data_IF_833760795363
#
_entry.id   IF_833760795363
#
_cell.length_a   1.000
_cell.length_b   1.000
_cell.length_c   1.000
_cell.angle_alpha   90.00
_cell.angle_beta   90.00
_cell.angle_gamma   90.00
#
_symmetry.space_group_name_H-M   'P 1'
#
loop_
_entity.id
_entity.type
_entity.pdbx_description
1 polymer ?
#
# COMPACT_ATOMS: atom_id res chain seq x y z
N UNK A 1 -76.24 -32.67 29.14
CA UNK A 1 -75.06 -33.68 29.02
C UNK A 1 -73.89 -33.27 28.20
N UNK A 2 -72.93 -32.90 28.66
CA UNK A 2 -71.39 -32.21 27.81
C UNK A 2 -71.14 -32.85 26.66
N UNK A 3 -71.03 -32.32 25.82
CA UNK A 3 -69.60 -32.15 25.08
C UNK A 3 -69.57 -30.82 24.45
N UNK A 4 -68.83 -30.10 24.72
CA UNK A 4 -66.85 -30.09 24.26
C UNK A 4 -67.06 -29.40 22.88
N UNK A 5 -67.01 -28.32 22.71
CA UNK A 5 -66.48 -27.06 21.72
C UNK A 5 -64.78 -27.60 21.09
N UNK A 6 -64.68 -27.40 19.78
CA UNK A 6 -62.89 -27.33 19.28
C UNK A 6 -63.40 -27.26 18.15
N UNK A 7 -63.36 -25.78 18.24
CA UNK A 7 -62.96 -25.42 16.87
C UNK A 7 -61.47 -25.26 16.28
N UNK A 8 -60.90 -25.82 15.42
CA UNK A 8 -59.54 -25.69 15.40
C UNK A 8 -58.88 -24.70 14.32
N UNK A 9 -58.67 -23.68 14.91
CA UNK A 9 -57.54 -22.46 14.76
C UNK A 9 -56.11 -22.90 14.21
N UNK A 10 -56.34 -22.85 12.99
CA UNK A 10 -54.52 -23.04 12.41
C UNK A 10 -53.89 -21.89 12.81
N UNK A 11 -53.17 -22.19 13.64
CA UNK A 11 -51.63 -21.13 14.01
C UNK A 11 -50.51 -21.37 13.08
N UNK A 12 -50.57 -21.18 11.92
CA UNK A 12 -49.22 -21.00 11.12
C UNK A 12 -47.86 -20.71 11.82
N UNK A 13 -47.02 -21.24 12.43
CA UNK A 13 -45.36 -21.34 12.80
C UNK A 13 -44.81 -21.10 11.52
N UNK A 14 -44.64 -19.46 11.33
CA UNK A 14 -43.75 -18.81 10.72
C UNK A 14 -42.25 -19.10 11.35
N UNK A 15 -41.59 -20.52 10.90
CA UNK A 15 -40.42 -20.42 11.68
C UNK A 15 -39.53 -19.36 11.13
N UNK A 16 -39.02 -18.36 12.14
CA UNK A 16 -37.93 -17.33 11.35
C UNK A 16 -36.93 -18.15 12.00
N UNK A 17 -36.41 -18.54 10.36
CA UNK A 17 -34.90 -18.82 9.95
C UNK A 17 -33.63 -17.72 10.52
N UNK A 18 -33.45 -17.48 11.45
CA UNK A 18 -32.25 -16.85 11.74
C UNK A 18 -31.17 -17.51 11.21
N UNK A 19 -30.59 -16.97 9.80
CA UNK A 19 -29.65 -16.97 9.17
C UNK A 19 -28.59 -16.21 9.93
N UNK A 20 -27.96 -16.89 10.99
CA UNK A 20 -26.69 -16.45 11.44
C UNK A 20 -25.88 -16.74 10.48
N UNK A 21 -25.45 -15.49 9.44
CA UNK A 21 -24.14 -15.67 8.80
C UNK A 21 -23.51 -16.23 9.12
N UNK A 22 -22.63 -17.17 9.72
CA UNK A 22 -21.19 -17.13 9.93
C UNK A 22 -20.09 -16.32 8.74
N UNK A 23 -20.01 -15.52 9.92
CA UNK A 23 -19.20 -14.63 9.25
C UNK A 23 -18.00 -15.35 9.29
N UNK A 24 -17.60 -15.63 8.41
CA UNK A 24 -15.94 -16.13 7.93
C UNK A 24 -15.07 -15.82 9.89
N UNK A 25 -14.29 -16.49 10.07
CA UNK A 25 -13.44 -15.96 11.12
C UNK A 25 -12.45 -14.97 10.74
N UNK A 26 -12.95 -13.50 11.18
CA UNK A 26 -11.97 -12.73 10.95
C UNK A 26 -10.73 -12.69 11.57
N UNK A 27 -10.19 -12.60 10.18
CA UNK A 27 -8.26 -12.72 10.95
C UNK A 27 -7.90 -12.14 12.12
N UNK A 28 -6.93 -12.70 12.48
CA UNK A 28 -6.25 -11.70 13.92
C UNK A 28 -6.08 -10.23 13.86
N UNK A 29 -5.96 -9.68 12.57
CA UNK A 29 -5.76 -8.25 12.09
C UNK A 29 -7.06 -7.73 12.50
N UNK A 30 -7.89 -8.48 11.44
CA UNK A 30 -9.51 -7.51 11.24
C UNK A 30 -10.11 -7.31 13.15
N UNK A 31 -9.85 -8.90 13.53
CA UNK A 31 -10.25 -8.81 14.93
C UNK A 31 -9.80 -7.64 16.20
N UNK A 32 -8.31 -7.34 16.37
CA UNK A 32 -7.44 -6.64 16.44
C UNK A 32 -8.49 -5.03 16.05
N UNK A 33 -8.36 -4.85 15.11
CA UNK A 33 -8.65 -3.31 14.90
C UNK A 33 -10.14 -2.90 15.45
N UNK A 34 -10.86 -4.09 15.12
CA UNK A 34 -11.99 -3.61 15.30
C UNK A 34 -12.40 -3.85 16.88
N UNK A 35 -11.24 -4.35 17.83
CA UNK A 35 -11.77 -4.53 19.05
C UNK A 35 -11.53 -2.82 19.29
N UNK A 36 -12.93 -2.66 20.21
CA UNK A 36 -13.12 -1.21 21.04
C UNK A 36 -12.06 -1.19 21.68
N UNK A 37 -11.47 0.17 22.13
CA UNK A 37 -10.66 0.73 23.13
C UNK A 37 -11.21 2.03 23.62
N UNK A 38 -11.21 1.86 25.19
CA UNK A 38 -11.94 2.72 26.30
C UNK A 38 -10.61 4.13 26.24
N UNK A 39 -9.24 4.07 25.65
CA UNK A 39 -8.62 5.22 25.46
C UNK A 39 -8.44 5.85 24.12
N UNK A 40 -9.30 5.54 23.53
CA UNK A 40 -9.36 6.45 22.18
C UNK A 40 -10.06 7.58 22.35
N UNK A 41 -9.82 8.44 22.54
CA UNK A 41 -10.10 10.32 22.37
C UNK A 41 -9.27 11.16 21.00
N UNK A 42 -10.13 11.78 20.94
CA UNK A 42 -9.13 13.10 19.73
C UNK A 42 -9.88 14.56 20.26
N UNK A 43 -9.07 15.85 20.35
CA UNK A 43 -9.34 17.11 20.47
C UNK A 43 -8.66 17.90 19.59
N UNK A 44 -9.12 18.70 19.33
CA UNK A 44 -8.51 19.83 18.31
C UNK A 44 -7.53 20.78 19.10
N UNK A 45 -6.57 20.62 18.69
CA UNK A 45 -5.72 22.27 19.44
C UNK A 45 -6.24 23.37 18.86
N UNK A 46 -6.58 23.90 17.23
CA UNK A 46 -6.70 24.61 16.90
C UNK A 46 -6.39 24.88 15.15
N UNK A 47 -7.08 25.42 14.57
CA UNK A 47 -6.50 25.98 13.22
C UNK A 47 -5.40 26.53 12.71
N UNK A 48 -4.89 26.42 11.78
CA UNK A 48 -3.09 27.71 11.86
C UNK A 48 -3.30 27.99 10.41
N UNK A 49 -3.77 28.96 10.03
CA UNK A 49 -3.03 29.61 8.59
C UNK A 49 -1.73 29.85 8.78
N UNK A 50 -0.72 29.02 7.49
CA UNK A 50 0.46 28.97 7.68
C UNK A 50 0.86 29.98 6.36
N UNK A 51 1.82 30.09 6.36
CA UNK A 51 2.30 31.43 5.15
C UNK A 51 2.01 30.78 3.53
N UNK A 52 1.86 29.61 3.40
CA UNK A 52 0.93 28.98 2.30
C UNK A 52 -0.10 29.45 1.96
N UNK A 53 -0.92 30.60 1.23
CA UNK A 53 -2.03 31.10 1.04
C UNK A 53 -3.13 30.04 -0.03
N UNK A 54 -4.33 30.30 0.94
CA UNK A 54 -5.31 29.51 0.15
C UNK A 54 -5.19 27.82 0.84
N UNK A 55 -4.80 27.27 2.21
CA UNK A 55 -4.64 26.09 2.62
C UNK A 55 -5.29 26.45 3.97
N UNK A 56 -6.05 25.57 4.77
CA UNK A 56 -6.59 25.47 5.93
C UNK A 56 -5.94 24.03 6.82
N UNK A 57 -5.27 24.72 7.78
CA UNK A 57 -4.58 23.57 8.56
C UNK A 57 -4.92 23.23 9.91
N UNK A 58 -5.98 22.33 10.27
CA UNK A 58 -6.11 21.90 11.77
C UNK A 58 -5.23 20.77 11.97
N UNK A 59 -4.66 21.02 13.59
CA UNK A 59 -4.15 20.05 14.17
C UNK A 59 -5.20 19.55 15.05
N UNK A 60 -4.89 17.76 15.38
CA UNK A 60 -5.72 17.19 16.46
C UNK A 60 -5.03 16.23 16.59
N UNK A 61 -4.43 16.24 17.83
CA UNK A 61 -3.95 15.46 19.27
C UNK A 61 -5.27 14.37 19.04
N UNK A 62 -4.63 13.03 18.85
CA UNK A 62 -5.48 11.84 19.04
C UNK A 62 -4.91 10.31 19.58
N UNK A 63 -5.51 9.96 20.33
CA UNK A 63 -5.02 8.95 21.26
C UNK A 63 -5.61 7.86 20.43
N UNK A 64 -5.16 6.82 19.88
CA UNK A 64 -6.04 6.11 19.29
C UNK A 64 -6.47 4.68 19.65
N UNK A 65 -5.40 4.19 20.40
CA UNK A 65 -5.38 3.25 21.68
C UNK A 65 -4.50 3.19 22.74
N UNK A 66 -4.49 1.84 23.70
CA UNK A 66 -3.77 1.12 24.63
C UNK A 66 -3.30 -0.43 24.11
N UNK A 67 -2.21 -0.23 23.72
CA UNK A 67 -1.54 -1.20 23.45
C UNK A 67 -0.20 -1.98 24.56
N UNK A 68 -0.60 -3.03 24.79
CA UNK A 68 0.96 -3.33 26.32
C UNK A 68 1.12 -2.74 26.96
N UNK A 69 0.10 -1.97 27.53
CA UNK A 69 0.13 -1.39 28.71
C UNK A 69 0.27 0.00 28.68
N UNK A 70 1.03 0.68 27.72
CA UNK A 70 0.74 1.95 27.07
C UNK A 70 -0.07 2.36 25.90
N UNK A 71 -0.39 3.86 25.90
CA UNK A 71 -1.56 4.74 25.41
C UNK A 71 -0.41 5.36 24.31
N UNK A 72 -0.89 4.87 23.29
CA UNK A 72 -0.97 5.39 21.89
C UNK A 72 -1.20 6.74 21.39
N UNK A 73 -0.46 7.66 21.63
CA UNK A 73 -0.88 9.21 20.77
C UNK A 73 -0.26 9.81 19.65
N UNK A 74 -0.87 10.55 18.99
CA UNK A 74 -0.80 10.95 17.25
C UNK A 74 -0.73 12.36 17.22
N UNK A 75 -0.09 13.30 16.65
CA UNK A 75 -0.82 14.11 15.93
C UNK A 75 -1.40 13.78 14.61
N UNK A 76 -2.43 14.44 14.12
CA UNK A 76 -3.15 14.49 13.03
C UNK A 76 -3.50 16.01 12.35
N UNK A 77 -2.55 16.20 11.36
CA UNK A 77 -3.10 17.51 10.49
C UNK A 77 -4.10 16.85 9.56
N UNK A 78 -5.16 18.10 9.21
CA UNK A 78 -5.63 18.31 8.27
C UNK A 78 -5.80 19.06 8.00
N UNK A 79 -5.89 19.30 6.45
CA UNK A 79 -5.66 20.44 5.31
C UNK A 79 -6.47 20.28 4.48
N UNK A 80 -7.54 21.34 4.27
CA UNK A 80 -8.69 21.73 3.25
C UNK A 80 -7.91 22.86 2.65
N UNK A 81 -8.34 22.46 1.59
CA UNK A 81 -7.87 23.16 0.39
C UNK A 81 -9.01 24.42 0.54
N UNK A 82 -9.31 25.81 -0.13
CA UNK A 82 -10.02 26.74 -0.67
C UNK A 82 -11.41 26.33 -0.83
N UNK A 83 -11.38 25.22 -2.15
CA UNK A 83 -12.37 24.91 -2.29
C UNK A 83 -12.59 23.22 -2.44
N UNK A 84 -13.28 23.06 -1.67
CA UNK A 84 -13.50 21.19 -1.60
C UNK A 84 -14.68 21.02 -2.36
N UNK A 85 -14.34 20.09 -3.54
CA UNK A 85 -15.35 19.77 -4.65
C UNK A 85 -15.57 17.94 -4.42
N UNK A 86 -14.52 17.20 -3.78
CA UNK A 86 -15.49 16.18 -3.41
C UNK A 86 -15.38 15.64 -1.62
N UNK A 87 -16.05 16.02 -1.35
CA UNK A 87 -16.02 16.44 0.52
C UNK A 87 -16.45 14.80 0.84
N UNK A 88 -16.74 13.72 0.07
CA UNK A 88 -17.06 12.65 1.03
C UNK A 88 -15.52 11.76 0.83
N UNK A 89 -14.73 12.05 0.12
CA UNK A 89 -13.37 11.76 -0.17
C UNK A 89 -12.16 12.12 0.46
N UNK A 90 -11.21 11.48 1.47
CA UNK A 90 -9.92 12.10 2.10
C UNK A 90 -9.03 11.67 1.82
N UNK A 91 -7.59 11.86 1.83
CA UNK A 91 -6.36 11.52 1.02
C UNK A 91 -6.10 11.23 2.73
N UNK A 92 -5.36 10.04 3.54
CA UNK A 92 -4.83 10.09 4.77
C UNK A 92 -3.48 9.52 4.28
N UNK A 93 -2.22 10.28 4.57
CA UNK A 93 -0.97 9.84 4.41
C UNK A 93 -0.64 9.34 5.74
N UNK A 94 -0.13 8.50 6.16
CA UNK A 94 0.83 7.99 7.38
C UNK A 94 2.21 7.94 7.04
N UNK A 95 2.91 8.68 8.46
CA UNK A 95 3.83 9.40 8.46
C UNK A 95 4.47 8.95 10.31
N UNK A 96 5.61 9.38 10.03
CA UNK A 96 6.51 9.35 11.81
C UNK A 96 6.47 10.50 12.13
N UNK A 97 6.66 11.40 10.82
CA UNK A 97 6.40 12.86 11.03
C UNK A 97 6.34 14.24 10.04
N UNK A 98 5.93 15.25 10.34
CA UNK A 98 5.32 16.33 9.40
C UNK A 98 5.91 17.39 9.63
N UNK A 99 6.23 18.35 8.62
CA UNK A 99 6.87 19.72 8.83
C UNK A 99 6.56 20.60 8.15
N UNK A 100 6.92 21.90 8.42
CA UNK A 100 6.15 22.98 7.27
C UNK A 100 6.82 22.89 5.95
N UNK A 101 7.74 22.24 5.84
CA UNK A 101 8.49 21.91 4.37
C UNK A 101 7.78 21.06 3.42
N UNK A 102 6.76 20.35 4.47
CA UNK A 102 5.93 19.46 3.65
C UNK A 102 4.46 20.05 3.21
N UNK A 103 4.69 21.16 3.50
CA UNK A 103 2.99 22.12 3.27
C UNK A 103 2.95 22.32 1.72
N UNK A 104 3.76 22.65 0.99
CA UNK A 104 3.49 22.75 -0.43
C UNK A 104 2.96 21.24 -1.33
N UNK A 105 3.76 20.52 -0.74
CA UNK A 105 3.15 18.79 -1.23
C UNK A 105 1.39 18.93 -1.14
N UNK A 106 1.79 18.81 0.05
CA UNK A 106 0.32 18.54 0.94
C UNK A 106 -1.08 19.41 0.09
N UNK A 107 -0.65 20.57 0.11
CA UNK A 107 -1.97 21.93 -0.88
C UNK A 107 -1.69 21.18 -2.05
N UNK A 108 -0.91 20.87 -3.02
CA UNK A 108 -0.69 20.77 -4.25
C UNK A 108 -1.55 19.46 -4.41
N UNK A 109 -1.43 18.81 -3.36
CA UNK A 109 -2.26 17.60 -3.29
C UNK A 109 -4.01 17.72 -3.09
N UNK A 110 -4.68 18.25 -2.00
CA UNK A 110 -5.33 18.88 -1.87
C UNK A 110 -5.82 19.91 -2.94
N UNK A 111 -5.38 20.82 -3.62
CA UNK A 111 -6.01 21.35 -4.89
C UNK A 111 -6.43 20.44 -5.92
N UNK A 112 -5.67 19.92 -5.99
CA UNK A 112 -5.59 19.07 -7.67
C UNK A 112 -6.81 17.81 -7.06
N UNK A 113 -6.33 16.86 -6.10
CA UNK A 113 -7.87 16.30 -5.95
C UNK A 113 -8.79 16.92 -5.82
N UNK A 114 -8.94 18.32 -5.21
CA UNK A 114 -10.34 18.80 -4.79
C UNK A 114 -10.80 18.25 -3.38
N UNK A 115 -9.99 17.66 -2.28
CA UNK A 115 -10.72 17.47 -1.30
C UNK A 115 -9.18 17.37 0.22
N UNK A 116 -9.90 17.20 1.50
CA UNK A 116 -8.83 17.02 2.36
C UNK A 116 -7.36 16.29 1.99
N UNK A 117 -6.39 16.90 2.89
CA UNK A 117 -5.09 16.05 3.18
C UNK A 117 -5.29 15.88 4.12
N UNK A 118 -5.20 14.35 4.84
CA UNK A 118 -4.85 14.12 6.06
C UNK A 118 -3.56 13.92 6.27
N UNK A 119 -3.12 14.15 7.68
CA UNK A 119 -1.65 13.79 7.76
C UNK A 119 -1.32 13.05 9.35
N UNK A 120 -1.24 11.96 9.51
CA UNK A 120 -1.44 10.75 10.62
C UNK A 120 -0.06 10.79 10.88
N UNK A 121 0.86 11.51 12.04
CA UNK A 121 2.06 11.11 12.65
C UNK A 121 2.09 10.39 13.98
N UNK A 122 3.41 9.75 14.22
CA UNK A 122 3.87 9.25 15.42
C UNK A 122 2.94 7.55 15.02
N UNK A 123 3.64 6.85 13.90
CA UNK A 123 2.74 5.66 13.84
C UNK A 123 4.46 5.11 12.71
N UNK A 124 5.17 4.00 13.62
CA UNK A 124 4.50 3.80 15.27
C UNK A 124 4.62 4.45 16.38
N UNK A 125 4.26 4.90 17.47
CA UNK A 125 4.74 5.11 18.80
C UNK A 125 6.09 4.92 19.14
N UNK A 126 7.16 5.33 19.11
CA UNK A 126 8.46 4.78 19.67
C UNK A 126 9.67 6.04 19.63
N UNK A 127 10.55 5.95 20.78
CA UNK A 127 11.17 4.65 20.84
C UNK A 127 10.31 3.38 22.15
N UNK A 128 10.35 2.16 21.58
CA UNK A 128 9.89 1.31 22.40
C UNK A 128 10.79 0.05 22.97
N UNK A 129 10.51 -0.46 23.95
CA UNK A 129 10.79 -1.74 24.18
C UNK A 129 13.10 -1.66 24.05
N UNK A 130 13.71 -0.74 24.70
CA UNK A 130 14.91 -0.39 25.08
C UNK A 130 15.34 0.47 23.62
N UNK A 131 14.70 1.19 23.86
CA UNK A 131 15.29 2.40 22.46
C UNK A 131 15.16 1.49 21.16
N UNK A 132 14.37 0.79 20.77
CA UNK A 132 14.16 0.55 19.28
C UNK A 132 13.22 1.28 18.46
N UNK A 133 13.36 1.11 17.31
CA UNK A 133 12.60 2.78 16.32
C UNK A 133 12.56 1.19 15.27
N UNK A 134 11.48 1.80 14.50
CA UNK A 134 11.48 1.06 12.76
C UNK A 134 11.57 0.50 12.43
N UNK A 135 12.62 -0.51 11.74
CA UNK A 135 12.37 -1.91 11.63
C UNK A 135 12.98 -2.78 12.52
N UNK A 136 14.07 -2.01 13.82
CA UNK A 136 14.44 -2.88 15.16
C UNK A 136 13.02 -3.20 15.67
N UNK A 137 12.52 -2.46 15.78
CA UNK A 137 11.07 -2.60 16.44
C UNK A 137 10.32 -3.43 15.98
N UNK A 138 9.88 -3.54 15.18
CA UNK A 138 9.32 -4.28 14.34
C UNK A 138 9.67 -5.87 14.36
N UNK A 139 10.83 -6.32 14.13
CA UNK A 139 11.93 -7.22 14.27
C UNK A 139 11.60 -7.93 15.60
N UNK A 140 11.98 -6.81 16.69
CA UNK A 140 11.74 -7.37 18.31
C UNK A 140 10.14 -7.46 18.57
N UNK A 141 9.10 -7.27 17.73
CA UNK A 141 7.82 -7.54 17.82
C UNK A 141 7.33 -8.57 17.23
N UNK A 142 8.46 -8.95 15.72
CA UNK A 142 7.99 -10.58 15.30
C UNK A 142 8.93 -11.76 16.30
N UNK A 143 10.13 -11.05 17.23
CA UNK A 143 10.90 -11.68 17.62
C UNK A 143 10.42 -12.74 19.14
N UNK A 144 8.91 -11.85 19.69
CA UNK A 144 8.44 -11.83 20.13
C UNK A 144 7.37 -12.65 19.86
N UNK A 145 6.70 -12.74 19.17
CA UNK A 145 5.93 -13.19 18.62
C UNK A 145 6.01 -14.81 18.47
N UNK A 146 6.87 -14.75 17.40
CA UNK A 146 7.66 -16.38 17.24
C UNK A 146 8.31 -16.92 17.85
N UNK A 147 8.69 -16.47 19.16
CA UNK A 147 8.38 -17.40 20.56
C UNK A 147 7.47 -17.64 21.77
N UNK A 148 6.81 -16.74 21.22
CA UNK A 148 5.39 -16.48 22.47
C UNK A 148 4.20 -17.01 22.19
N UNK A 149 3.59 -17.07 20.93
CA UNK A 149 2.61 -17.19 20.21
C UNK A 149 1.30 -16.45 20.21
N UNK A 150 1.54 -15.13 21.09
CA UNK A 150 0.29 -14.35 21.63
C UNK A 150 0.18 -13.08 20.14
N UNK A 151 -0.46 -13.50 19.20
CA UNK A 151 -1.13 -12.79 17.86
C UNK A 151 -1.39 -11.29 18.44
N UNK A 152 -1.38 -10.66 19.52
CA UNK A 152 -1.62 -9.15 19.84
C UNK A 152 -0.17 -8.34 19.91
N UNK A 153 1.42 -9.36 19.73
CA UNK A 153 2.51 -8.48 19.49
C UNK A 153 2.79 -7.75 18.41
N UNK A 154 2.91 -8.31 17.04
CA UNK A 154 3.36 -7.82 15.72
C UNK A 154 3.10 -6.35 15.52
N UNK A 155 3.58 -5.10 15.42
CA UNK A 155 3.81 -4.06 15.96
C UNK A 155 2.72 -3.19 14.53
N UNK A 156 2.73 -4.42 13.55
CA UNK A 156 1.47 -4.06 12.70
C UNK A 156 0.29 -3.83 12.91
N UNK A 157 -0.06 -4.30 14.12
CA UNK A 157 -1.73 -4.54 14.49
C UNK A 157 -1.99 -3.05 14.82
N UNK A 158 -0.98 -2.27 16.09
CA UNK A 158 -1.60 -0.79 16.72
C UNK A 158 -1.41 0.09 15.73
N UNK A 159 -0.15 -0.34 14.84
CA UNK A 159 0.24 0.79 13.32
C UNK A 159 -1.23 0.87 12.72
N UNK A 160 -1.56 -0.26 11.97
CA UNK A 160 -2.89 -0.12 11.13
C UNK A 160 -4.48 0.25 12.21
N UNK A 161 -4.61 0.06 13.49
CA UNK A 161 -5.20 0.62 14.26
C UNK A 161 -5.57 1.98 14.43
N UNK A 162 -4.42 2.88 14.17
CA UNK A 162 -3.86 4.16 14.59
C UNK A 162 -4.30 4.89 13.10
N UNK A 163 -4.30 4.17 12.19
CA UNK A 163 -4.63 4.81 11.29
C UNK A 163 -6.28 4.88 10.69
N UNK A 164 -7.06 3.41 11.26
CA UNK A 164 -8.19 3.61 11.79
C UNK A 164 -9.27 4.16 12.65
N UNK A 165 -8.52 4.45 13.20
CA UNK A 165 -8.81 5.55 14.57
C UNK A 165 -8.72 7.16 14.03
N UNK A 166 -7.53 7.22 13.37
CA UNK A 166 -7.65 8.32 12.27
C UNK A 166 -8.33 8.76 11.90
N UNK A 167 -8.86 7.67 10.69
CA UNK A 167 -10.34 7.81 9.93
C UNK A 167 -11.52 8.50 11.17
N UNK A 168 -12.05 7.73 11.58
CA UNK A 168 -12.60 8.40 12.44
C UNK A 168 -12.83 9.35 13.13
N UNK A 169 -12.01 10.26 13.51
CA UNK A 169 -11.09 10.91 14.16
C UNK A 169 -11.63 12.33 13.36
N UNK A 170 -11.34 12.44 11.83
CA UNK A 170 -11.36 12.98 10.72
C UNK A 170 -12.97 13.16 10.37
N UNK A 171 -13.70 12.28 10.46
CA UNK A 171 -14.95 12.23 9.98
C UNK A 171 -15.89 12.86 10.91
N UNK A 172 -15.65 12.35 12.51
CA UNK A 172 -16.36 13.70 13.32
C UNK A 172 -15.69 14.83 13.63
N UNK A 173 -14.58 15.11 13.28
CA UNK A 173 -14.09 16.93 13.25
C UNK A 173 -14.66 17.25 11.65
N UNK A 174 -14.51 16.56 10.97
CA UNK A 174 -15.04 17.09 9.47
C UNK A 174 -16.61 17.66 9.39
N UNK A 175 -17.21 16.63 9.63
CA UNK A 175 -18.93 16.90 10.62
C UNK A 175 -19.22 18.10 11.34
N UNK A 176 -18.31 17.56 12.44
CA UNK A 176 -18.90 18.61 14.11
C UNK A 176 -18.05 20.64 13.48
N UNK A 177 -17.01 20.86 12.28
CA UNK A 177 -16.18 21.82 12.39
C UNK A 177 -16.84 22.10 10.84
N UNK A 178 -17.24 21.82 9.67
CA UNK A 178 -17.18 22.05 8.50
C UNK A 178 -18.81 21.42 8.01
N UNK A 179 -19.83 21.03 8.77
CA UNK A 179 -20.61 20.09 8.17
C UNK A 179 -20.32 19.14 7.49
N UNK A 180 -19.36 18.62 6.91
CA UNK A 180 -18.90 17.87 5.68
C UNK A 180 -19.20 16.21 6.24
N UNK A 181 -19.47 15.94 5.44
CA UNK A 181 -20.18 14.28 5.31
C UNK A 181 -18.80 13.57 4.90
N UNK A 182 -17.73 13.07 5.11
CA UNK A 182 -16.81 12.26 4.95
C UNK A 182 -16.93 10.80 5.26
N UNK A 183 -16.64 9.81 3.97
CA UNK A 183 -17.14 8.79 3.72
C UNK A 183 -16.43 7.83 3.41
N UNK A 184 -15.19 8.14 2.85
CA UNK A 184 -14.68 7.29 1.75
C UNK A 184 -12.67 8.12 2.38
N UNK A 185 -11.89 6.68 2.04
CA UNK A 185 -10.42 7.24 2.52
C UNK A 185 -9.56 6.78 1.43
N UNK A 186 -8.54 7.84 0.66
CA UNK A 186 -7.48 6.87 0.21
C UNK A 186 -6.24 6.91 1.33
N UNK A 187 -6.03 5.76 0.85
CA UNK A 187 -4.53 5.79 2.42
C UNK A 187 -3.18 5.60 1.67
N UNK A 188 -2.25 6.17 2.22
CA UNK A 188 -1.11 6.15 1.80
C UNK A 188 -0.48 6.23 3.24
N UNK A 189 1.54 5.72 2.51
CA UNK A 189 2.21 5.83 3.34
C UNK A 189 3.50 5.32 2.60
N UNK A 190 4.89 5.88 3.29
CA UNK A 190 5.93 4.93 2.88
C UNK A 190 6.79 4.11 3.75
N UNK A 191 7.49 2.91 3.04
CA UNK A 191 8.12 1.86 3.79
C UNK A 191 7.39 1.43 4.43
N UNK A 192 7.24 0.84 6.23
CA UNK A 192 6.89 0.72 7.02
C UNK A 192 4.91 1.05 6.99
N UNK A 193 4.67 2.42 6.89
CA UNK A 193 3.67 3.24 6.67
C UNK A 193 2.72 2.81 5.40
N UNK A 194 3.36 2.34 4.58
CA UNK A 194 2.77 1.73 3.08
C UNK A 194 2.56 0.35 3.66
N UNK A 195 3.09 -0.54 4.68
CA UNK A 195 2.84 -1.36 4.83
C UNK A 195 1.49 -1.20 5.68
N UNK A 196 1.60 -0.25 6.85
CA UNK A 196 0.44 0.20 7.38
C UNK A 196 -0.86 0.28 6.41
N UNK A 197 -0.54 1.01 5.61
CA UNK A 197 -1.29 1.34 4.13
C UNK A 197 -2.40 0.28 3.72
N UNK A 198 -1.19 -0.61 3.48
CA UNK A 198 -1.77 -2.47 2.61
C UNK A 198 -2.67 -2.43 3.77
N UNK A 199 -2.12 -2.61 4.87
CA UNK A 199 -3.15 -3.70 6.27
C UNK A 199 -4.67 -3.00 6.60
N UNK A 200 -4.38 -1.56 6.00
CA UNK A 200 -5.46 -0.63 6.27
C UNK A 200 -6.47 -1.05 5.53
N UNK A 201 -5.98 -1.09 4.80
CA UNK A 201 -7.01 -1.15 2.90
C UNK A 201 -7.49 -2.99 2.87
N UNK A 202 -7.02 -3.48 3.52
CA UNK A 202 -7.98 -5.11 3.36
C UNK A 202 -8.93 -5.46 4.78
N UNK A 203 -8.49 -4.08 5.98
CA UNK A 203 -9.71 -5.03 7.10
C UNK A 203 -10.72 -3.34 7.24
N UNK A 204 -10.30 -2.30 6.85
CA UNK A 204 -11.19 -0.81 6.69
C UNK A 204 -12.08 -0.72 5.56
N UNK A 205 -13.80 -0.92 5.43
CA UNK A 205 -14.32 -0.43 3.92
C UNK A 205 -14.48 0.39 3.90
N UNK A 206 -14.05 1.28 4.93
CA UNK A 206 -14.20 3.04 4.22
C UNK A 206 -13.16 3.52 3.01
N UNK A 207 -12.01 2.10 3.04
CA UNK A 207 -10.50 2.61 2.41
C UNK A 207 -11.31 2.63 0.71
N UNK A 208 -11.27 3.44 0.18
CA UNK A 208 -11.98 3.45 -1.18
C UNK A 208 -10.49 3.54 -2.09
N UNK A 209 -8.97 3.84 -2.03
CA UNK A 209 -7.88 2.96 -2.62
C UNK A 209 -6.63 3.01 -1.69
N UNK A 210 -6.05 2.56 -2.06
CA UNK A 210 -4.54 2.88 -1.14
C UNK A 210 -2.98 3.24 -2.16
N UNK A 211 -2.47 4.23 -1.59
CA UNK A 211 -1.04 4.59 -2.20
C UNK A 211 -0.29 3.83 -0.96
N UNK A 212 0.54 2.40 -1.66
CA UNK A 212 2.06 2.09 -0.75
C UNK A 212 2.85 2.80 -1.45
N UNK A 213 4.08 3.27 -0.60
CA UNK A 213 4.92 3.87 -1.56
C UNK A 213 6.17 3.09 -0.86
N UNK A 214 7.38 2.89 -1.56
CA UNK A 214 8.79 1.93 -1.48
C UNK A 214 8.68 0.97 -0.03
N UNK A 215 7.50 0.20 -0.58
CA UNK A 215 7.65 -0.75 -0.21
C UNK A 215 7.16 -2.32 -0.78
N UNK A 216 8.07 -2.95 -1.41
CA UNK A 216 8.04 -3.73 -2.67
C UNK A 216 8.19 -5.66 -2.22
N UNK A 217 7.64 -5.81 -1.22
CA UNK A 217 7.82 -7.07 0.09
C UNK A 217 6.13 -8.12 0.10
N UNK A 218 5.77 -7.53 -0.55
CA UNK A 218 4.28 -8.90 -0.65
C UNK A 218 5.02 -10.02 -1.14
N UNK A 219 4.22 -10.94 -0.50
CA UNK A 219 4.97 -12.06 -0.38
C UNK A 219 6.30 -12.85 -0.02
N UNK A 220 6.35 -12.28 1.51
CA UNK A 220 7.94 -11.82 1.99
C UNK A 220 8.75 -13.66 2.16
N UNK A 221 8.02 -14.30 2.00
CA UNK A 221 9.11 -15.53 1.25
C UNK A 221 9.26 -15.59 0.39
N UNK A 222 8.73 -15.53 -0.60
CA UNK A 222 8.90 -16.00 -2.21
C UNK A 222 10.36 -14.35 -2.13
N UNK A 223 9.82 -13.38 -1.85
CA UNK A 223 10.68 -12.28 -2.01
C UNK A 223 12.39 -12.50 -1.50
N UNK A 224 12.37 -13.08 -0.36
CA UNK A 224 13.45 -13.42 0.38
C UNK A 224 14.03 -14.44 0.18
N UNK A 225 13.63 -15.65 -0.62
CA UNK A 225 14.24 -16.73 -1.71
C UNK A 225 14.75 -16.38 -2.47
N UNK A 226 13.62 -15.20 -3.38
CA UNK A 226 14.69 -14.87 -4.88
C UNK A 226 15.59 -13.78 -4.38
N UNK A 227 15.81 -13.36 -3.59
CA UNK A 227 16.79 -11.90 -3.53
C UNK A 227 17.99 -12.91 -2.62
N UNK A 228 17.71 -14.25 -2.13
CA UNK A 228 19.13 -14.81 -1.79
C UNK A 228 19.36 -15.58 -3.03
N UNK A 229 18.56 -16.21 -3.86
CA UNK A 229 18.97 -16.67 -5.34
C UNK A 229 19.60 -15.68 -6.05
N UNK A 230 19.57 -14.32 -6.24
CA UNK A 230 19.68 -13.95 -7.47
C UNK A 230 21.04 -13.00 -6.78
N UNK A 231 21.10 -12.42 -5.31
CA UNK A 231 22.35 -11.62 -4.74
C UNK A 231 23.39 -12.25 -3.94
N UNK A 232 22.54 -14.05 -3.95
CA UNK A 232 23.54 -14.81 -2.76
C UNK A 232 23.52 -14.49 -1.48
N UNK A 233 22.39 -13.61 -1.35
CA UNK A 233 22.48 -12.77 0.39
C UNK A 233 21.02 -12.21 0.22
N UNK A 234 20.58 -11.83 1.34
CA UNK A 234 19.71 -10.70 1.83
C UNK A 234 20.20 -9.36 1.92
N UNK A 235 19.19 -8.05 1.85
CA UNK A 235 19.93 -6.69 1.92
C UNK A 235 19.92 -6.64 2.93
N UNK A 236 21.24 -5.60 3.07
CA UNK A 236 21.73 -5.47 4.38
C UNK A 236 20.36 -4.35 5.38
N UNK A 237 19.48 -3.69 4.14
CA UNK A 237 18.70 -2.54 4.85
C UNK A 237 17.52 -4.07 5.44
N UNK A 238 17.32 -5.17 5.56
CA UNK A 238 16.46 -5.87 6.41
C UNK A 238 17.14 -6.55 7.16
N UNK A 239 18.45 -5.89 7.81
CA UNK A 239 19.48 -6.63 9.02
C UNK A 239 18.55 -7.03 9.96
N UNK A 240 18.02 -6.08 10.66
CA UNK A 240 17.19 -5.95 11.64
C UNK A 240 16.02 -7.64 11.66
N UNK A 241 15.26 -7.91 10.60
CA UNK A 241 14.77 -8.75 10.14
C UNK A 241 15.91 -10.44 10.10
N UNK A 242 16.75 -10.04 9.52
CA UNK A 242 18.01 -11.23 9.21
C UNK A 242 18.46 -11.63 10.53
N UNK A 243 18.80 -10.50 11.75
CA UNK A 243 19.35 -11.00 12.86
C UNK A 243 18.56 -11.68 13.84
N UNK A 244 17.37 -11.48 13.42
CA UNK A 244 16.36 -12.53 14.73
C UNK A 244 15.92 -13.68 13.86
N UNK A 245 16.76 -14.20 12.82
CA UNK A 245 16.32 -15.35 12.16
C UNK A 245 15.33 -15.35 11.09
N UNK A 246 14.41 -14.62 10.56
CA UNK A 246 12.94 -14.45 10.48
C UNK A 246 13.16 -14.97 9.01
N UNK A 247 14.06 -15.26 8.31
CA UNK A 247 14.03 -15.94 6.76
C UNK A 247 13.57 -17.39 7.38
N UNK A 248 14.59 -17.66 8.24
CA UNK A 248 14.37 -19.76 9.18
C UNK A 248 12.86 -19.81 9.12
N UNK A 249 12.41 -18.40 9.83
CA UNK A 249 10.78 -18.75 10.34
C UNK A 249 10.02 -19.35 9.55
N UNK A 250 10.25 -18.63 8.29
CA UNK A 250 8.88 -18.50 7.63
C UNK A 250 8.54 -19.77 6.83
N UNK A 251 9.75 -20.53 7.18
CA UNK A 251 9.69 -21.75 6.79
C UNK A 251 9.38 -22.74 7.84
N UNK A 252 8.53 -22.43 8.38
CA UNK A 252 7.84 -23.09 9.98
C UNK A 252 6.62 -22.60 10.32
N UNK A 253 5.55 -23.22 10.80
CA UNK A 253 4.29 -23.17 11.04
C UNK A 253 4.62 -21.59 11.96
N UNK A 254 5.12 -21.37 13.12
CA UNK A 254 4.83 -20.22 13.59
C UNK A 254 5.33 -18.95 12.34
N UNK A 255 6.13 -18.92 11.41
CA UNK A 255 6.61 -18.04 10.87
C UNK A 255 5.31 -17.80 9.71
N UNK A 256 4.44 -19.05 9.34
CA UNK A 256 3.42 -19.17 8.21
C UNK A 256 2.16 -18.14 8.96
N UNK A 257 2.01 -18.28 10.24
CA UNK A 257 0.84 -17.90 11.02
C UNK A 257 1.31 -16.09 11.22
N UNK A 258 2.91 -15.97 11.28
CA UNK A 258 2.66 -14.63 11.80
C UNK A 258 2.82 -14.21 10.43
N UNK A 259 2.78 -14.84 8.99
CA UNK A 259 2.82 -13.94 7.38
C UNK A 259 1.57 -13.99 7.37
N UNK A 260 0.18 -14.89 7.89
CA UNK A 260 -1.10 -14.55 8.10
C UNK A 260 -1.49 -13.41 8.59
N UNK A 261 -0.82 -12.63 9.58
CA UNK A 261 -0.98 -11.82 10.21
C UNK A 261 -0.49 -10.41 9.27
N UNK A 262 0.60 -10.75 9.10
CA UNK A 262 1.41 -9.33 8.74
C UNK A 262 1.71 -9.35 7.15
N UNK A 263 1.95 -10.32 6.54
CA UNK A 263 1.93 -10.34 5.29
C UNK A 263 0.46 -9.38 4.80
N UNK A 264 0.63 -8.39 3.48
CA UNK A 264 -0.29 -7.80 2.85
C UNK A 264 -0.75 -9.21 1.30
N UNK A 265 -0.06 -9.57 1.61
CA UNK A 265 -0.47 -10.88 0.45
C UNK A 265 -1.45 -11.53 0.62
N UNK A 266 -1.40 -12.08 2.10
CA UNK A 266 -2.44 -12.85 2.83
C UNK A 266 -3.71 -12.64 2.75
N UNK A 267 -3.50 -11.39 2.67
CA UNK A 267 -4.92 -10.21 2.52
C UNK A 267 -5.44 -10.05 1.13
N UNK A 268 -4.63 -10.63 0.24
CA UNK A 268 -5.16 -9.91 -1.15
C UNK A 268 -6.74 -10.40 -1.86
N UNK A 269 -7.34 -10.89 -1.21
CA UNK A 269 -8.45 -11.05 -1.57
C UNK A 269 -9.37 -9.86 -1.17
N UNK A 270 -8.90 -9.70 -0.54
CA UNK A 270 -9.62 -8.35 -0.13
C UNK A 270 -9.49 -6.96 -0.38
N UNK A 271 -8.34 -7.01 -1.49
CA UNK A 271 -7.37 -5.89 -1.55
C UNK A 271 -7.84 -5.23 -3.40
N UNK A 272 -9.18 -4.98 -3.56
CA UNK A 272 -10.11 -4.78 -4.42
C UNK A 272 -10.46 -3.48 -4.94
N UNK A 273 -10.01 -2.66 -4.11
CA UNK A 273 -10.02 -1.37 -4.13
C UNK A 273 -8.90 -1.07 -5.35
N UNK A 274 -8.84 0.17 -6.33
CA UNK A 274 -7.67 0.87 -6.74
C UNK A 274 -6.59 1.05 -5.94
N UNK A 275 -5.48 0.48 -6.56
CA UNK A 275 -4.01 0.90 -6.00
C UNK A 275 -3.23 1.63 -6.83
N UNK A 276 -2.39 2.37 -6.09
CA UNK A 276 -0.86 3.37 -6.85
C UNK A 276 0.16 2.58 -5.91
N UNK A 277 1.08 1.83 -6.91
CA UNK A 277 2.09 1.28 -6.28
C UNK A 277 3.66 2.46 -6.54
N UNK A 278 3.98 3.13 -5.61
CA UNK A 278 5.40 3.67 -5.90
C UNK A 278 6.56 3.13 -5.44
N UNK A 279 7.41 3.15 -6.62
CA UNK A 279 8.14 2.13 -6.48
C UNK A 279 9.72 3.05 -6.66
N UNK A 280 10.55 2.62 -6.64
CA UNK A 280 12.01 3.06 -6.92
C UNK A 280 12.83 1.85 -7.72
N UNK A 281 13.22 2.04 -8.35
CA UNK A 281 14.31 1.12 -9.85
C UNK A 281 15.90 0.89 -9.04
N UNK A 282 16.08 1.57 -7.91
CA UNK A 282 17.29 1.49 -7.00
C UNK A 282 17.45 1.16 -5.73
N UNK A 283 15.86 0.80 -5.38
CA UNK A 283 15.76 0.52 -3.93
C UNK A 283 16.71 -0.31 -3.26
N UNK A 284 17.19 0.29 -2.56
CA UNK A 284 18.12 -0.68 -2.12
C UNK A 284 17.64 -2.06 -0.78
N UNK A 285 16.51 -2.18 -0.44
CA UNK A 285 15.73 -3.21 -0.05
C UNK A 285 15.59 -4.62 -0.36
N UNK A 286 14.88 -4.20 -1.82
CA UNK A 286 14.01 -5.42 -2.63
C UNK A 286 14.79 -5.58 -3.77
N UNK A 287 14.78 -6.66 -4.41
CA UNK A 287 15.19 -6.97 -6.35
C UNK A 287 14.57 -6.13 -6.70
N UNK A 288 15.08 -5.38 -8.19
CA UNK A 288 14.23 -4.73 -8.98
C UNK A 288 13.39 -5.05 -9.51
N UNK A 289 13.26 -6.56 -9.79
CA UNK A 289 11.62 -7.28 -10.21
C UNK A 289 11.03 -7.71 -9.41
N UNK A 290 10.69 -7.44 -7.99
CA UNK A 290 9.78 -7.83 -6.85
C UNK A 290 8.35 -8.15 -7.03
N UNK A 291 8.43 -6.95 -8.33
CA UNK A 291 7.03 -6.98 -8.66
C UNK A 291 6.41 -8.49 -9.18
N UNK A 292 7.29 -9.65 -9.85
CA UNK A 292 6.62 -11.00 -10.08
C UNK A 292 6.15 -11.83 -9.02
N UNK A 293 6.35 -11.12 -7.88
CA UNK A 293 5.99 -12.06 -6.85
C UNK A 293 4.21 -12.08 -6.54
N UNK A 294 4.08 -11.20 -6.96
CA UNK A 294 2.44 -10.72 -6.18
C UNK A 294 1.93 -10.46 -7.60
N UNK A 295 2.61 -9.43 -8.46
CA UNK A 295 1.61 -8.94 -9.39
C UNK A 295 0.38 -8.92 -9.92
N UNK A 296 0.26 -10.50 -10.47
CA UNK A 296 -0.99 -11.49 -11.07
C UNK A 296 -1.85 -11.85 -10.24
N UNK A 297 -1.01 -12.27 -8.89
CA UNK A 297 -2.19 -12.52 -7.65
C UNK A 297 -3.04 -11.39 -6.84
N UNK A 298 -2.62 -10.08 -7.06
CA UNK A 298 -2.97 -8.95 -6.58
C UNK A 298 -4.30 -8.77 -7.62
N UNK A 299 -5.40 -8.24 -7.15
CA UNK A 299 -7.22 -8.11 -7.86
C UNK A 299 -6.12 -6.68 -8.50
N UNK A 300 -6.99 -6.69 -9.64
CA UNK A 300 -7.31 -4.90 -9.99
C UNK A 300 -8.48 -4.02 -9.82
N UNK A 301 -8.24 -3.12 -9.38
CA UNK A 301 -7.86 -2.03 -10.40
C UNK A 301 -6.64 -1.99 -9.97
N UNK A 302 -5.05 -1.87 -10.56
CA UNK A 302 -4.05 -1.94 -10.29
C UNK A 302 -2.77 -1.09 -10.98
N UNK A 303 -2.10 -0.21 -10.71
CA UNK A 303 -1.19 0.31 -11.42
C UNK A 303 0.45 0.56 -10.61
N UNK A 304 1.28 0.83 -11.39
CA UNK A 304 2.83 1.08 -10.62
C UNK A 304 3.41 2.31 -11.66
N UNK A 305 4.19 3.22 -10.68
CA UNK A 305 4.50 3.86 -11.22
C UNK A 305 5.99 3.70 -10.55
N UNK A 306 7.21 3.40 -11.09
CA UNK A 306 8.05 3.39 -11.48
C UNK A 306 9.57 4.44 -11.33
N UNK A 307 10.09 5.04 -10.09
CA UNK A 307 10.36 6.40 -10.43
C UNK A 307 12.31 5.77 -10.55
N UNK A 308 12.44 6.02 -12.29
CA UNK A 308 13.46 5.55 -12.53
C UNK A 308 14.87 6.23 -11.62
N UNK A 309 15.55 5.47 -11.48
CA UNK A 309 17.27 6.04 -11.13
C UNK A 309 16.95 6.31 -9.36
N UNK A 310 15.69 6.56 -8.92
CA UNK A 310 15.44 6.31 -7.52
C UNK A 310 15.26 5.38 -6.82
N UNK A 311 16.01 5.53 -5.63
CA UNK A 311 16.21 4.52 -4.39
C UNK A 311 15.01 4.58 -3.20
N UNK A 312 15.05 4.47 -1.82
CA UNK A 312 13.98 4.50 -1.16
C UNK A 312 13.24 6.28 -0.83
N UNK A 313 13.95 6.97 -1.85
CA UNK A 313 13.44 8.33 -1.53
C UNK A 313 12.62 8.32 -2.95
N UNK A 314 11.94 7.30 -3.60
CA UNK A 314 11.02 7.53 -4.76
C UNK A 314 9.73 7.73 -4.60
N UNK A 315 9.30 8.21 -3.40
CA UNK A 315 7.97 8.71 -3.42
C UNK A 315 8.22 10.09 -3.47
N UNK A 316 9.03 11.22 -3.11
CA UNK A 316 9.31 12.17 -3.03
C UNK A 316 9.92 13.09 -4.66
N UNK A 317 9.93 12.16 -5.08
CA UNK A 317 9.88 12.41 -7.18
C UNK A 317 8.69 13.25 -7.56
N UNK A 318 9.44 13.92 -8.29
CA UNK A 318 8.04 14.97 -9.27
C UNK A 318 7.22 14.12 -10.07
N UNK A 319 7.30 13.23 -10.56
CA UNK A 319 6.97 12.09 -11.05
C UNK A 319 5.98 11.56 -9.80
N UNK A 320 6.28 10.95 -8.88
CA UNK A 320 5.62 10.64 -7.84
C UNK A 320 5.10 11.10 -7.27
N UNK A 321 4.66 12.21 -7.44
CA UNK A 321 3.48 13.61 -6.77
C UNK A 321 3.27 13.98 -8.03
N UNK A 322 3.19 14.13 -9.15
CA UNK A 322 1.73 13.76 -10.51
C UNK A 322 1.12 12.73 -10.37
N UNK A 323 2.30 11.22 -10.11
CA UNK A 323 1.05 10.76 -10.52
C UNK A 323 -0.31 10.18 -8.82
N UNK A 324 0.88 10.20 -7.93
CA UNK A 324 -0.13 10.57 -6.84
C UNK A 324 -1.37 11.39 -6.47
N UNK A 325 -1.38 12.75 -7.59
CA UNK A 325 -2.27 14.01 -7.24
C UNK A 325 -3.29 13.33 -8.69
N UNK A 326 -3.14 13.10 -9.53
CA UNK A 326 -3.59 12.71 -10.48
C UNK A 326 -4.38 11.22 -10.22
N UNK A 327 -3.75 10.16 -9.17
CA UNK A 327 -4.50 9.25 -9.33
C UNK A 327 -5.76 9.85 -7.68
N UNK A 328 -5.36 10.60 -7.01
CA UNK A 328 -6.52 10.93 -6.05
C UNK A 328 -7.06 11.74 -6.99
N UNK A 329 -7.19 12.52 -7.83
CA UNK A 329 -8.44 13.21 -8.49
C UNK A 329 -9.43 12.53 -9.03
N UNK A 330 -8.66 11.25 -9.50
CA UNK A 330 -9.54 10.03 -10.56
C UNK A 330 -10.64 9.56 -9.55
N UNK A 331 -10.02 9.04 -8.29
CA UNK A 331 -10.56 8.40 -7.14
C UNK A 331 -12.07 9.04 -6.44
N UNK A 332 -11.46 10.55 -6.29
CA UNK A 332 -12.07 10.81 -5.82
C UNK A 332 -13.84 11.34 -6.54
N UNK A 333 -13.16 11.56 -7.74
CA UNK A 333 -13.98 11.97 -9.20
C UNK A 333 -14.99 10.23 -9.39
N UNK A 334 -14.86 9.39 -8.53
CA UNK A 334 -15.33 8.11 -9.00
C UNK A 334 -14.58 7.53 -9.98
N UNK A 335 -13.41 8.21 -10.90
CA UNK A 335 -12.71 7.13 -12.27
C UNK A 335 -12.18 6.03 -11.77
N UNK A 336 -12.07 4.90 -12.31
CA UNK A 336 -10.81 4.36 -12.52
C UNK A 336 -9.20 4.25 -13.76
N UNK A 337 -8.53 4.23 -12.85
CA UNK A 337 -7.27 5.25 -13.49
C UNK A 337 -7.55 4.53 -14.48
N UNK A 338 -6.19 4.08 -15.49
CA UNK A 338 -6.24 4.00 -16.77
C UNK A 338 -5.13 2.45 -16.38
N UNK A 339 -5.51 1.38 -16.92
CA UNK A 339 -5.32 0.23 -17.02
C UNK A 339 -3.75 -0.12 -17.77
N UNK A 340 -3.20 -0.92 -17.43
CA UNK A 340 -1.79 -1.33 -18.64
C UNK A 340 -1.75 -3.17 -17.85
N UNK A 341 -1.74 -3.82 -19.48
CA UNK A 341 -1.10 -4.83 -18.95
C UNK A 341 -0.37 -5.41 -19.65
N UNK A 342 0.21 -6.47 -19.57
CA UNK A 342 1.66 -6.82 -20.25
C UNK A 342 1.69 -8.16 -20.17
N UNK A 343 2.58 -8.67 -21.72
CA UNK A 343 2.90 -10.38 -21.33
C UNK A 343 4.10 -10.26 -22.25
N UNK A 344 4.79 -10.91 -21.59
CA UNK A 344 6.30 -11.88 -22.24
C UNK A 344 5.80 -12.64 -23.20
N UNK A 345 6.36 -12.80 -23.97
CA UNK A 345 6.40 -13.79 -24.97
C UNK A 345 8.15 -14.41 -24.98
N UNK A 346 8.01 -15.75 -24.60
CA UNK A 346 9.49 -16.26 -25.21
C UNK A 346 9.57 -16.73 -26.27
N UNK A 347 10.15 -16.82 -27.00
CA UNK A 347 10.51 -17.10 -28.45
C UNK A 347 12.07 -17.07 -29.07
N UNK A 348 12.39 -16.46 -30.51
CA UNK A 348 13.43 -16.44 -30.98
C UNK A 348 14.42 -15.23 -30.65
N UNK A 349 13.30 -14.29 -30.18
CA UNK A 349 13.69 -12.97 -29.60
C UNK A 349 12.49 -12.59 -28.34
N UNK A 350 12.83 -12.69 -27.77
CA UNK A 350 12.13 -12.48 -25.90
C UNK A 350 11.36 -11.03 -26.29
N UNK A 351 10.40 -10.88 -26.02
CA UNK A 351 9.37 -9.81 -26.14
C UNK A 351 8.62 -9.35 -25.04
N UNK A 352 8.51 -8.03 -25.16
CA UNK A 352 7.50 -7.67 -24.10
C UNK A 352 6.48 -7.12 -24.83
N UNK A 353 5.08 -6.93 -24.67
CA UNK A 353 3.79 -6.69 -25.50
C UNK A 353 3.02 -5.65 -24.32
N UNK A 354 2.53 -4.89 -24.29
CA UNK A 354 2.38 -4.08 -23.42
C UNK A 354 1.17 -3.02 -24.08
N UNK A 355 -0.05 -3.18 -23.30
CA UNK A 355 -1.48 -3.03 -23.47
C UNK A 355 -1.71 -1.86 -22.84
N UNK A 356 -2.54 -0.41 -23.02
CA UNK A 356 -3.49 0.24 -22.32
C UNK A 356 -4.53 0.08 -23.06
N UNK A 357 -5.80 0.34 -21.84
CA UNK A 357 -6.83 0.27 -22.24
C UNK A 357 -7.52 2.24 -22.12
N UNK A 358 -6.18 2.91 -22.32
CA UNK A 358 -6.61 4.33 -22.83
C UNK A 358 -5.66 4.80 -23.61
N UNK A 359 -5.72 6.07 -24.33
CA UNK A 359 -4.74 6.44 -25.25
C UNK A 359 -3.94 6.72 -24.22
N UNK A 360 -2.63 6.50 -24.43
CA UNK A 360 -1.30 6.89 -23.89
C UNK A 360 -0.88 8.24 -24.85
N UNK A 361 -0.16 9.52 -24.39
CA UNK A 361 0.36 10.52 -25.67
C UNK A 361 1.88 9.95 -25.67
N UNK A 362 2.30 8.95 -25.01
CA UNK A 362 3.61 8.72 -25.52
C UNK A 362 3.89 7.30 -24.52
N UNK A 363 5.21 6.73 -25.23
CA UNK A 363 5.53 6.14 -24.58
C UNK A 363 7.01 5.91 -24.32
N UNK A 364 8.04 5.54 -23.23
CA UNK A 364 9.34 5.18 -23.28
C UNK A 364 10.10 3.77 -23.15
N UNK A 365 11.17 3.91 -23.51
CA UNK A 365 11.58 2.03 -23.04
C UNK A 365 12.72 2.65 -22.08
N UNK A 366 12.68 2.38 -20.77
CA UNK A 366 14.11 2.66 -20.01
C UNK A 366 14.59 0.81 -19.72
N UNK A 367 16.30 1.20 -20.04
CA UNK A 367 16.76 0.48 -19.36
C UNK A 367 18.13 0.14 -18.81
N UNK A 368 18.43 -0.20 -18.20
CA UNK A 368 19.76 -0.30 -17.13
C UNK A 368 20.50 -1.28 -17.38
N UNK A 369 22.22 -1.66 -17.25
CA UNK A 369 22.61 -2.39 -17.38
C UNK A 369 23.61 -2.74 -15.79
N UNK A 370 23.96 -4.09 -16.06
CA UNK A 370 24.69 -4.36 -14.56
C UNK A 370 25.35 -5.64 -14.38
N UNK A 371 26.28 -5.78 -14.14
CA UNK A 371 27.42 -7.03 -14.19
C UNK A 371 26.60 -8.09 -13.21
N UNK A 372 25.65 -7.95 -12.21
CA UNK A 372 24.92 -8.77 -11.82
C UNK A 372 23.75 -8.62 -11.38
N UNK A 373 22.59 -9.42 -11.26
CA UNK A 373 20.99 -8.73 -11.25
C UNK A 373 20.82 -7.73 -10.26
N UNK A 374 22.05 -7.24 -9.64
CA UNK A 374 21.99 -6.13 -8.55
C UNK A 374 22.20 -5.03 -9.13
N UNK A 375 20.72 -4.33 -9.05
CA UNK A 375 20.68 -3.13 -10.08
C UNK A 375 20.66 -2.09 -9.84
N UNK A 376 21.06 -2.07 -7.80
CA UNK A 376 20.62 -0.89 -6.94
C UNK A 376 21.79 0.39 -7.47
N UNK A 377 22.96 -0.05 -8.11
CA UNK A 377 24.04 0.99 -8.33
C UNK A 377 23.84 1.73 -10.07
N UNK A 378 22.74 0.79 -10.31
CA UNK A 378 22.79 0.67 -12.51
C UNK A 378 22.21 2.24 -12.46
N UNK A 379 22.68 2.52 -14.02
CA UNK A 379 21.70 3.88 -14.50
C UNK A 379 20.73 3.65 -14.89
N UNK A 380 19.89 3.97 -15.03
CA UNK A 380 18.34 3.98 -15.88
C UNK A 380 18.78 5.03 -17.13
N UNK A 381 18.69 4.40 -18.01
CA UNK A 381 18.58 5.11 -19.64
C UNK A 381 17.03 5.01 -20.22
N UNK A 382 16.24 5.99 -20.45
CA UNK A 382 15.12 6.11 -21.56
C UNK A 382 15.57 6.77 -23.31
N UNK A 383 14.43 5.45 -24.03
CA UNK A 383 14.25 6.10 -25.02
C UNK A 383 13.28 5.71 -25.44
N UNK A 384 13.08 6.80 -26.51
CA UNK A 384 11.37 6.74 -27.17
C UNK A 384 11.05 5.00 -27.54
N UNK A 385 9.56 4.59 -27.08
CA UNK A 385 8.87 3.70 -27.24
C UNK A 385 8.41 3.88 -28.29
N UNK A 386 7.89 2.89 -29.72
CA UNK A 386 6.81 3.19 -30.51
C UNK A 386 5.33 2.59 -29.77
N UNK A 387 4.42 4.09 -30.17
CA UNK A 387 2.89 3.15 -29.52
C UNK A 387 2.78 2.92 -31.27
N UNK A 388 1.36 1.87 -31.26
CA UNK A 388 0.53 1.70 -32.69
C UNK A 388 -0.06 2.86 -33.10
N UNK A 389 -1.02 2.73 -34.07
CA UNK A 389 -1.11 4.44 -34.42
C UNK A 389 -2.59 4.60 -33.67
N UNK A 390 -3.00 3.94 -32.68
CA UNK A 390 -4.43 4.18 -31.67
C UNK A 390 -3.26 4.75 -30.57
N UNK A 391 -2.52 4.23 -30.02
CA UNK A 391 -1.62 5.15 -28.68
C UNK A 391 -2.15 4.32 -27.95
N UNK A 392 -2.20 2.75 -27.87
CA UNK A 392 -3.09 1.85 -26.94
C UNK A 392 -1.93 0.91 -26.46
N UNK A 393 -0.82 0.39 -27.89
CA UNK A 393 -0.24 -1.02 -27.33
C UNK A 393 1.60 -0.58 -28.01
N UNK A 394 2.49 -1.03 -27.42
CA UNK A 394 3.67 -0.99 -27.81
C UNK A 394 4.80 -2.67 -27.43
N UNK A 395 5.26 -2.51 -28.66
CA UNK A 395 5.97 -4.09 -28.03
C UNK A 395 7.36 -3.34 -27.86
N UNK A 396 8.21 -4.29 -27.35
CA UNK A 396 10.03 -3.91 -26.83
C UNK A 396 10.63 -5.37 -26.59
N UNK A 397 11.73 -5.29 -27.38
CA UNK A 397 12.68 -6.17 -27.18
C UNK A 397 13.24 -6.31 -25.62
N UNK A 398 13.69 -7.82 -25.09
CA UNK A 398 14.12 -7.79 -23.78
C UNK A 398 15.64 -8.68 -24.13
N UNK A 399 15.99 -8.41 -25.17
CA UNK A 399 17.45 -8.80 -25.60
C UNK A 399 18.67 -9.19 -24.39
N UNK A 400 18.66 -10.09 -24.35
CA UNK A 400 19.90 -10.40 -23.70
C UNK A 400 20.92 -9.58 -24.20
N UNK A 401 22.02 -9.31 -22.64
CA UNK A 401 23.06 -8.69 -22.72
C UNK A 401 24.58 -9.68 -23.30
N UNK A 402 25.13 -9.34 -23.56
CA UNK A 402 26.75 -10.47 -24.12
C UNK A 402 27.25 -11.21 -23.03
N UNK A 403 27.44 -9.89 -21.88
CA UNK A 403 27.34 -9.74 -20.51
C UNK A 403 27.03 -9.57 -19.82
N UNK A 404 26.95 -10.10 -18.27
CA UNK A 404 26.01 -9.16 -17.36
C UNK A 404 24.67 -9.26 -17.65
N UNK A 405 23.49 -8.57 -17.61
CA UNK A 405 22.23 -8.68 -16.89
C UNK A 405 21.56 -6.81 -17.53
N UNK A 406 20.40 -6.81 -18.46
CA UNK A 406 20.09 -5.85 -18.46
C UNK A 406 18.30 -6.15 -17.73
N UNK A 407 18.10 -4.87 -17.77
CA UNK A 407 16.28 -4.77 -16.55
C UNK A 407 15.82 -3.48 -17.84
N UNK A 408 14.79 -3.95 -18.06
CA UNK A 408 13.72 -3.11 -19.00
C UNK A 408 12.62 -3.19 -18.35
N UNK A 409 11.61 -2.09 -18.65
CA UNK A 409 10.68 -1.21 -18.19
C UNK A 409 10.38 -0.13 -19.17
N UNK A 410 8.81 -0.79 -19.54
CA UNK A 410 8.02 0.32 -20.79
C UNK A 410 7.22 1.27 -19.76
N UNK A 411 7.36 2.76 -19.64
CA UNK A 411 6.29 3.59 -19.17
C UNK A 411 5.64 4.51 -20.14
N UNK A 412 4.06 4.63 -19.90
CA UNK A 412 3.44 5.11 -20.84
C UNK A 412 2.75 6.50 -20.07
N UNK A 413 2.80 7.42 -20.96
CA UNK A 413 2.26 8.69 -20.54
C UNK A 413 1.08 8.90 -20.95
N UNK A 414 0.52 9.67 -19.51
CA UNK A 414 -1.03 9.73 -19.71
C UNK A 414 -1.41 11.46 -19.28
N UNK A 415 -3.06 11.69 -19.68
CA UNK A 415 -2.76 13.23 -19.25
C UNK A 415 -4.64 13.32 -18.45
N UNK A 416 -4.73 13.24 -17.07
CA UNK A 416 -6.08 13.48 -16.55
C UNK A 416 -6.36 14.80 -15.69
N UNK A 417 -7.28 15.48 -16.12
CA UNK A 417 -7.70 16.95 -15.26
C UNK A 417 -6.83 17.65 -15.55
N UNK A 418 -5.55 17.83 -16.68
CA UNK A 418 -4.62 18.84 -16.95
C UNK A 418 -3.57 18.22 -15.95
N UNK A 419 -3.15 17.36 -15.26
CA UNK A 419 -2.72 16.14 -14.74
C UNK A 419 -1.91 15.64 -15.15
N UNK A 420 -0.62 15.72 -16.01
CA UNK A 420 0.41 14.52 -16.80
C UNK A 420 0.92 13.59 -15.60
N UNK A 421 1.20 12.53 -15.90
CA UNK A 421 1.41 11.53 -14.73
C UNK A 421 2.27 10.47 -15.94
N UNK A 422 2.59 9.68 -15.49
CA UNK A 422 2.90 8.42 -15.74
C UNK A 422 2.85 7.17 -15.23
N UNK A 423 2.57 5.78 -15.90
CA UNK A 423 2.58 4.45 -15.26
C UNK A 423 3.31 3.95 -16.05
N UNK A 424 4.34 2.57 -15.14
CA UNK A 424 4.89 1.79 -15.49
C UNK A 424 4.36 0.21 -15.62
N UNK A 425 5.43 -0.78 -16.58
CA UNK A 425 5.13 -2.37 -16.02
C UNK A 425 5.58 -2.67 -14.81
N UNK A 426 5.52 -3.72 -14.99
CA UNK A 426 6.50 -4.09 -13.81
C UNK A 426 8.62 -4.14 -14.58
N UNK A 427 9.44 -4.54 -14.07
CA UNK A 427 11.04 -4.89 -14.83
C UNK A 427 11.11 -6.37 -14.69
N UNK A 428 11.36 -6.52 -15.96
CA UNK A 428 11.97 -7.42 -16.70
C UNK A 428 13.41 -7.27 -16.73
N UNK A 429 13.93 -8.11 -16.42
CA UNK A 429 15.33 -8.39 -16.46
C UNK A 429 16.12 -9.84 -17.24
N UNK A 430 16.91 -9.37 -18.32
CA UNK A 430 17.75 -10.58 -19.21
C UNK A 430 18.79 -10.56 -19.20
N UNK A 431 19.44 -11.76 -19.35
CA UNK A 431 18.63 -13.02 -19.43
C UNK A 431 17.77 -13.74 -17.64
N UNK A 432 16.85 -13.94 -18.01
CA UNK A 432 15.98 -14.22 -16.90
C UNK A 432 17.08 -16.14 -16.01
N UNK A 433 16.67 -16.25 -14.84
CA UNK A 433 16.92 -17.42 -14.42
C UNK A 433 16.12 -18.48 -14.68
N UNK A 434 16.82 -19.92 -14.52
CA UNK A 434 15.46 -21.11 -14.74
C UNK A 434 14.50 -20.98 -13.45
N UNK A 435 13.59 -21.86 -13.54
CA UNK A 435 13.11 -21.70 -12.53
C UNK A 435 13.74 -23.07 -11.47
N UNK A 436 13.75 -22.61 -10.16
CA UNK A 436 14.27 -23.11 -9.10
C UNK A 436 14.27 -25.27 -9.11
N UNK A 437 15.56 -25.60 -9.11
CA UNK A 437 15.48 -27.15 -9.04
C UNK A 437 13.95 -27.63 -8.39
N UNK A 438 13.52 -28.57 -8.62
CA UNK A 438 11.98 -29.27 -8.15
C UNK A 438 12.28 -30.00 -6.55
N UNK A 439 13.48 -30.54 -6.08
CA UNK A 439 13.75 -30.63 -4.81
C UNK A 439 14.56 -29.47 -3.74
N UNK A 440 13.90 -28.55 -3.98
CA UNK A 440 14.80 -27.35 -3.20
C UNK A 440 13.45 -27.17 -2.33
N UNK A 441 12.31 -27.97 -2.33
CA UNK A 441 10.62 -27.51 -1.87
C UNK A 441 10.83 -27.92 -0.69
N UNK A 442 11.32 -27.76 0.24
CA UNK A 442 10.83 -28.76 1.86
C UNK A 442 9.46 -28.96 2.28
#
# INVERSE_FOLDING_TARGET
MANRSSWCNGLALIALCLCVAARADAGALEAYVRQADSSFAWRSRGTQMFDVPGIEVTTLELVSQTWRGGRWTHTLYIARPGTVRHPATVFLDITHGASHKHLPAVKRLAETGGTLVAVLTDVPNQPLYGNRYEDDLIAYTFDQYLRGGDDSWPLLLPTTKSAVRAMDAIQAWARATHGQQVERFVVSGASKRGWTAWLTGAVDPRVCAIVPTVIDMLNLKAQTQWSQRVYGRQSEKISAYTNIGLIKWLDRPEGARLQEIVDPFSYRAALTMPKLLLLGTNDPFWTVDSLRHYWDDLPGPKIVYQAPNAGHGAGNTEGAARVRAAFLQMIAQGKTPPQMSWRRQNGATDTLHVEADRRARDARLWRAHAPTRDFRKAVWKSAPLALDAQGLRATLPLTAAAKGFTAYMAEFSFSEGGCDFQLSTQVYVSPDLPPPPKDQTP
#
